data_IF_399248383174
#
_entry.id   IF_399248383174
#
_cell.length_a   1.000
_cell.length_b   1.000
_cell.length_c   1.000
_cell.angle_alpha   90.00
_cell.angle_beta   90.00
_cell.angle_gamma   90.00
#
_symmetry.space_group_name_H-M   'P 1'
#
loop_
_entity.id
_entity.type
_entity.pdbx_description
1 polymer ?
#
# COMPACT_ATOMS: atom_id res chain seq x y z
N UNK A 1 -4.01 -36.47 11.27
CA UNK A 1 -4.91 -34.95 12.05
C UNK A 1 -5.67 -34.35 10.96
N UNK A 2 -6.63 -34.54 10.46
CA UNK A 2 -7.38 -33.60 9.69
C UNK A 2 -7.99 -32.61 10.13
N UNK A 3 -7.59 -31.33 9.47
CA UNK A 3 -7.81 -30.28 9.78
C UNK A 3 -9.14 -29.76 9.29
N UNK A 4 -9.88 -29.24 9.84
CA UNK A 4 -11.29 -29.28 9.48
C UNK A 4 -11.27 -27.35 9.60
N UNK A 5 -11.36 -27.00 7.98
CA UNK A 5 -10.71 -25.73 8.55
C UNK A 5 -12.14 -25.05 7.89
N UNK A 6 -12.78 -23.60 8.32
CA UNK A 6 -14.05 -23.45 7.84
C UNK A 6 -14.28 -23.38 6.19
N UNK A 7 -15.57 -23.48 5.80
CA UNK A 7 -15.31 -22.59 4.02
C UNK A 7 -16.12 -21.19 4.36
N UNK A 8 -15.72 -20.41 3.60
CA UNK A 8 -15.70 -19.19 3.71
C UNK A 8 -15.70 -18.39 2.21
N UNK A 9 -16.98 -17.54 1.90
CA UNK A 9 -17.24 -17.45 0.49
C UNK A 9 -17.19 -15.66 0.67
N UNK A 10 -17.30 -15.09 1.69
CA UNK A 10 -17.43 -13.94 1.57
C UNK A 10 -16.59 -13.10 2.72
N UNK A 11 -16.61 -11.72 3.34
CA UNK A 11 -15.99 -10.91 4.04
C UNK A 11 -16.62 -11.18 5.24
N UNK A 12 -17.84 -11.34 5.51
CA UNK A 12 -18.71 -11.68 6.82
C UNK A 12 -18.48 -12.57 7.18
N UNK A 13 -18.67 -13.78 6.79
CA UNK A 13 -17.83 -15.12 7.25
C UNK A 13 -16.64 -15.04 7.94
N UNK A 14 -15.54 -14.37 7.10
CA UNK A 14 -14.54 -14.20 7.11
C UNK A 14 -13.98 -13.93 8.80
N UNK A 15 -14.57 -12.81 8.72
CA UNK A 15 -14.43 -12.04 10.37
C UNK A 15 -15.25 -12.76 11.39
N UNK A 16 -16.12 -13.63 11.41
CA UNK A 16 -16.86 -14.52 12.13
C UNK A 16 -15.19 -15.62 12.91
N UNK A 17 -14.63 -16.04 11.04
CA UNK A 17 -13.89 -16.63 12.01
C UNK A 17 -12.09 -16.43 11.93
N UNK A 18 -12.22 -15.18 11.03
CA UNK A 18 -10.90 -14.81 11.54
C UNK A 18 -9.74 -14.85 12.79
N UNK A 19 -10.56 -15.67 13.90
CA UNK A 19 -9.93 -15.39 15.65
C UNK A 19 -10.36 -16.94 16.24
N UNK A 20 -10.43 -17.66 14.92
CA UNK A 20 -10.37 -19.06 15.90
C UNK A 20 -8.96 -19.45 15.82
N UNK A 21 -9.42 -20.54 16.87
CA UNK A 21 -8.76 -21.21 17.76
C UNK A 21 -7.59 -22.01 16.94
N UNK A 22 -8.46 -22.67 15.36
CA UNK A 22 -7.70 -23.79 14.74
C UNK A 22 -6.37 -22.82 13.88
N UNK A 23 -6.22 -21.18 13.96
CA UNK A 23 -5.67 -20.77 13.13
C UNK A 23 -3.92 -21.10 13.46
N UNK A 24 -3.76 -21.32 14.80
CA UNK A 24 -1.94 -21.95 15.49
C UNK A 24 -1.97 -23.11 14.69
N UNK A 25 -2.95 -24.28 15.01
CA UNK A 25 -2.61 -25.66 14.47
C UNK A 25 -2.45 -25.60 13.04
N UNK A 26 -2.56 -24.14 11.87
CA UNK A 26 -2.59 -24.35 10.48
C UNK A 26 -0.97 -23.87 10.27
N UNK A 27 -1.03 -23.40 11.07
CA UNK A 27 0.32 -22.45 11.19
C UNK A 27 1.56 -23.17 11.19
N UNK A 28 1.43 -24.12 12.90
CA UNK A 28 2.10 -25.45 12.85
C UNK A 28 2.39 -26.45 11.90
N UNK A 29 1.32 -27.15 11.25
CA UNK A 29 1.02 -27.77 10.43
C UNK A 29 2.05 -27.17 8.72
N UNK A 30 1.85 -25.71 8.56
CA UNK A 30 2.47 -25.70 7.27
C UNK A 30 4.16 -25.54 7.87
N UNK A 31 4.47 -25.29 8.95
CA UNK A 31 5.54 -25.30 9.45
C UNK A 31 6.31 -27.08 9.22
N UNK A 32 5.90 -27.98 9.41
CA UNK A 32 5.86 -28.91 9.39
C UNK A 32 5.89 -29.25 8.16
N UNK A 33 5.08 -29.43 7.14
CA UNK A 33 5.01 -29.75 6.12
C UNK A 33 6.27 -29.48 5.08
N UNK A 34 6.81 -27.93 5.35
CA UNK A 34 7.95 -27.94 4.71
C UNK A 34 9.15 -27.75 5.60
N UNK A 35 9.43 -28.50 6.61
CA UNK A 35 10.21 -28.89 7.38
C UNK A 35 10.63 -27.32 8.24
N UNK A 36 10.27 -26.59 8.56
CA UNK A 36 10.74 -25.44 9.12
C UNK A 36 10.71 -25.96 10.37
N UNK A 37 12.30 -25.22 11.00
CA UNK A 37 12.07 -25.21 12.60
C UNK A 37 11.24 -24.04 13.52
N UNK A 38 10.94 -24.24 14.37
CA UNK A 38 9.89 -23.47 14.94
C UNK A 38 10.24 -23.91 16.66
N UNK A 39 10.29 -22.84 17.33
CA UNK A 39 10.05 -22.98 18.92
C UNK A 39 8.37 -22.15 19.02
N UNK A 40 8.50 -21.33 18.22
CA UNK A 40 7.34 -20.36 18.81
C UNK A 40 6.14 -19.90 17.53
N UNK A 41 5.18 -19.39 17.74
CA UNK A 41 4.45 -19.41 16.75
C UNK A 41 3.48 -18.18 17.53
N UNK A 42 4.29 -16.87 16.80
CA UNK A 42 2.84 -15.52 17.51
C UNK A 42 2.38 -15.32 16.00
N UNK A 43 1.13 -15.15 16.70
CA UNK A 43 -0.13 -14.54 15.67
C UNK A 43 0.19 -12.91 15.54
N UNK A 44 -0.35 -12.11 14.62
CA UNK A 44 -0.60 -10.40 13.72
C UNK A 44 -2.02 -10.72 14.68
N UNK A 45 -2.14 -9.61 15.68
CA UNK A 45 -3.03 -9.22 16.24
C UNK A 45 -4.09 -8.41 14.82
N UNK A 46 -3.44 -7.68 14.35
CA UNK A 46 -3.91 -6.68 12.82
C UNK A 46 -3.52 -7.53 11.47
N UNK A 47 -4.53 -7.06 10.68
CA UNK A 47 -4.45 -7.81 9.12
C UNK A 47 -5.97 -7.74 8.46
N UNK A 48 -5.42 -7.91 7.25
CA UNK A 48 -6.66 -8.36 6.37
C UNK A 48 -6.44 -9.83 6.25
N UNK A 49 -5.27 -10.50 6.01
CA UNK A 49 -4.77 -11.94 6.29
C UNK A 49 -4.41 -12.68 7.76
N UNK A 50 -4.31 -13.82 7.87
CA UNK A 50 -4.48 -14.65 9.00
C UNK A 50 -2.93 -14.63 8.74
N UNK A 51 -1.73 -13.95 10.17
CA UNK A 51 -0.54 -14.11 9.76
C UNK A 51 0.49 -14.40 11.49
N UNK A 52 1.26 -15.40 10.95
CA UNK A 52 1.83 -15.99 11.96
C UNK A 52 3.60 -15.48 11.71
N UNK A 53 4.00 -15.02 12.64
CA UNK A 53 5.38 -15.10 12.75
C UNK A 53 6.20 -15.97 13.59
N UNK A 54 7.31 -16.81 12.92
CA UNK A 54 7.80 -18.00 13.06
C UNK A 54 9.26 -17.65 13.66
N UNK A 55 9.52 -17.67 15.20
CA UNK A 55 11.12 -17.95 15.75
C UNK A 55 11.56 -16.27 14.88
N UNK A 56 10.95 -15.28 14.74
CA UNK A 56 11.26 -14.17 13.90
C UNK A 56 12.43 -14.33 13.02
N UNK A 57 12.10 -15.54 12.39
CA UNK A 57 12.66 -15.57 11.06
C UNK A 57 11.73 -16.21 9.86
N UNK A 58 10.59 -16.59 10.05
CA UNK A 58 9.74 -16.45 8.89
C UNK A 58 8.44 -15.74 9.35
N UNK A 59 7.87 -15.64 7.93
CA UNK A 59 6.33 -15.12 8.38
C UNK A 59 5.63 -16.02 7.18
N UNK A 60 4.59 -16.48 8.27
CA UNK A 60 3.43 -17.93 7.59
C UNK A 60 1.90 -16.92 6.76
N UNK A 61 1.73 -16.56 5.40
CA UNK A 61 0.39 -15.54 5.63
C UNK A 61 -0.69 -16.45 4.80
N UNK A 62 -2.11 -16.57 5.58
CA UNK A 62 -2.34 -17.34 5.42
C UNK A 62 -3.60 -16.43 4.63
N UNK A 63 -4.88 -16.84 3.25
CA UNK A 63 -5.23 -16.06 2.27
C UNK A 63 -6.32 -16.34 2.44
N UNK A 64 -7.47 -15.59 2.66
CA UNK A 64 -9.05 -16.24 3.01
C UNK A 64 -9.39 -16.61 1.38
N UNK A 65 -10.19 -17.63 1.14
CA UNK A 65 -10.01 -18.88 -0.10
C UNK A 65 -10.89 -17.70 -1.61
N UNK A 66 -11.82 -16.55 -0.72
CA UNK A 66 -12.39 -15.84 -1.51
C UNK A 66 -11.74 -14.28 -2.39
N UNK A 67 -10.54 -14.18 -1.64
CA UNK A 67 -9.27 -13.46 -2.25
C UNK A 67 -8.33 -13.49 -2.84
N UNK A 68 -8.60 -12.94 -3.91
CA UNK A 68 -7.40 -12.68 -5.54
C UNK A 68 -5.90 -12.56 -4.65
N UNK A 69 -5.76 -12.11 -3.65
CA UNK A 69 -4.77 -11.23 -3.17
C UNK A 69 -3.94 -12.19 -3.26
N UNK A 70 -3.86 -13.66 -3.11
CA UNK A 70 -2.64 -14.36 -3.33
C UNK A 70 -1.96 -14.49 -4.18
N UNK A 71 -2.29 -14.96 -5.51
CA UNK A 71 -1.52 -14.98 -6.64
C UNK A 71 -1.22 -13.60 -6.74
N UNK A 72 -1.58 -12.59 -6.45
CA UNK A 72 -0.99 -11.21 -6.71
C UNK A 72 0.38 -10.83 -5.77
N UNK A 73 0.08 -10.88 -4.54
CA UNK A 73 1.01 -11.60 -3.42
C UNK A 73 2.60 -11.64 -4.23
N UNK A 74 2.31 -13.17 -4.21
CA UNK A 74 3.54 -13.83 -4.79
C UNK A 74 4.02 -13.40 -5.88
N UNK A 75 3.26 -13.29 -6.92
CA UNK A 75 3.85 -13.04 -8.40
C UNK A 75 4.57 -11.70 -7.95
N UNK A 76 4.01 -10.26 -7.11
CA UNK A 76 4.41 -9.13 -7.06
C UNK A 76 6.08 -9.64 -5.92
N UNK A 77 5.80 -9.81 -4.98
CA UNK A 77 7.08 -10.61 -4.18
C UNK A 77 8.24 -11.30 -5.24
N UNK A 78 8.03 -12.43 -6.64
CA UNK A 78 8.50 -13.06 -7.35
C UNK A 78 9.29 -11.54 -7.90
N UNK A 79 8.28 -10.80 -8.35
CA UNK A 79 8.98 -9.50 -9.42
C UNK A 79 9.86 -8.62 -8.31
N UNK A 80 9.59 -8.38 -7.76
CA UNK A 80 10.17 -7.45 -6.88
C UNK A 80 11.66 -8.07 -6.08
N UNK A 81 11.95 -9.19 -6.27
CA UNK A 81 13.11 -9.93 -5.13
C UNK A 81 14.25 -9.05 -6.37
N UNK A 82 15.33 -8.64 -5.74
CA UNK A 82 16.55 -7.79 -5.95
C UNK A 82 16.30 -6.83 -6.80
N UNK A 83 15.68 -6.24 -6.73
CA UNK A 83 15.53 -5.87 -8.21
C UNK A 83 15.25 -3.78 -6.60
N UNK A 84 15.22 -3.98 -5.68
CA UNK A 84 15.47 -2.89 -4.94
C UNK A 84 16.37 -2.40 -4.08
N UNK A 85 16.91 -1.30 -4.18
CA UNK A 85 18.01 -0.84 -3.16
C UNK A 85 17.14 -1.22 -1.46
N UNK A 86 16.00 -1.26 -0.96
CA UNK A 86 15.31 -1.93 -0.35
C UNK A 86 14.90 -3.46 -0.09
N UNK A 87 15.13 -3.84 1.04
CA UNK A 87 14.26 -5.42 0.94
C UNK A 87 13.15 -5.70 0.65
N UNK A 88 12.47 -6.49 0.35
CA UNK A 88 11.38 -7.20 0.12
C UNK A 88 11.54 -8.43 0.64
N UNK A 89 10.55 -9.53 1.83
CA UNK A 89 10.00 -10.68 1.90
C UNK A 89 10.91 -11.58 0.74
N UNK A 90 11.61 -12.34 0.75
CA UNK A 90 12.05 -13.45 0.29
C UNK A 90 11.03 -14.86 0.42
N UNK A 91 10.24 -15.10 -0.94
CA UNK A 91 9.31 -15.95 -0.75
C UNK A 91 10.17 -17.52 -0.32
N UNK A 92 9.71 -18.33 0.23
CA UNK A 92 10.29 -19.02 0.85
C UNK A 92 9.70 -20.74 0.56
N UNK A 93 8.36 -20.63 0.33
CA UNK A 93 7.66 -21.38 0.62
C UNK A 93 5.96 -21.12 -0.27
N UNK A 94 5.40 -21.62 -1.19
CA UNK A 94 3.68 -21.42 -1.62
C UNK A 94 3.19 -22.89 -0.92
N UNK A 95 2.16 -22.59 -0.77
CA UNK A 95 1.13 -23.83 -1.10
C UNK A 95 -0.56 -23.26 -0.73
N UNK A 96 -1.50 -24.85 0.24
CA UNK A 96 -2.87 -24.60 -0.21
C UNK A 96 -2.69 -25.95 1.00
N UNK A 97 -3.95 -25.46 1.97
CA UNK A 97 -3.88 -26.34 2.93
C UNK A 97 -5.44 -25.86 3.16
N UNK A 98 -6.63 -27.33 2.94
CA UNK A 98 -7.90 -27.27 2.73
C UNK A 98 -8.64 -26.34 2.27
N UNK A 99 -8.11 -25.82 0.90
CA UNK A 99 -8.80 -24.40 0.64
C UNK A 99 -7.92 -22.90 0.35
N UNK A 100 -7.39 -22.66 1.48
CA UNK A 100 -6.67 -21.29 1.94
C UNK A 100 -5.45 -21.84 1.42
N UNK A 101 -4.60 -21.01 0.79
CA UNK A 101 -3.67 -20.39 -0.02
C UNK A 101 -2.85 -20.24 0.65
N UNK A 102 -1.10 -20.15 1.65
CA UNK A 102 -0.55 -19.13 1.76
C UNK A 102 1.08 -19.39 1.16
N UNK A 103 1.71 -18.37 2.03
CA UNK A 103 3.30 -18.00 1.24
C UNK A 103 3.60 -17.52 2.91
N UNK A 104 5.16 -18.45 2.96
CA UNK A 104 5.92 -18.94 3.78
C UNK A 104 7.45 -17.48 3.37
N UNK A 105 7.67 -17.06 3.97
CA UNK A 105 8.53 -15.71 3.75
C UNK A 105 9.38 -15.42 4.74
N UNK A 106 10.90 -14.75 4.29
CA UNK A 106 11.89 -14.68 5.33
C UNK A 106 11.27 -13.23 6.08
N UNK A 107 11.44 -13.53 7.77
CA UNK A 107 10.99 -12.02 7.90
C UNK A 107 12.13 -11.01 7.68
N UNK A 108 11.90 -9.65 7.58
CA UNK A 108 12.59 -8.71 7.30
C UNK A 108 12.39 -8.18 8.78
N UNK A 109 13.46 -7.75 9.12
CA UNK A 109 14.27 -6.90 10.64
C UNK A 109 13.67 -5.23 10.81
N UNK A 110 12.93 -5.08 11.72
CA UNK A 110 12.78 -3.45 11.39
C UNK A 110 11.62 -2.99 12.41
N UNK A 111 11.40 -2.13 12.49
CA UNK A 111 10.03 -1.66 13.30
C UNK A 111 9.19 -0.89 12.20
N UNK A 112 8.12 -0.93 12.52
CA UNK A 112 6.64 -0.41 10.96
C UNK A 112 7.03 1.43 11.49
N UNK A 113 7.66 2.03 10.59
CA UNK A 113 7.38 3.21 10.15
C UNK A 113 6.30 3.98 11.01
N UNK A 114 5.27 3.46 10.90
CA UNK A 114 4.36 3.92 11.94
C UNK A 114 4.65 4.55 13.32
N UNK A 115 5.41 3.24 14.25
CA UNK A 115 5.97 3.31 14.95
C UNK A 115 6.46 4.35 15.89
N UNK A 116 8.02 5.22 14.67
CA UNK A 116 8.43 6.08 15.40
C UNK A 116 8.45 7.20 14.07
N UNK A 117 7.60 7.56 13.16
CA UNK A 117 7.45 8.01 12.18
C UNK A 117 7.21 10.19 13.18
N UNK A 118 6.43 9.63 14.38
CA UNK A 118 5.92 11.32 15.14
C UNK A 118 7.11 11.65 15.69
N UNK A 119 7.57 10.68 16.43
CA UNK A 119 8.98 10.76 16.93
C UNK A 119 10.50 10.96 16.50
N UNK A 120 10.65 10.92 15.02
CA UNK A 120 12.05 10.81 14.56
C UNK A 120 11.84 12.36 13.63
N UNK A 121 13.47 13.10 13.86
CA UNK A 121 13.54 14.48 13.56
C UNK A 121 13.42 14.44 12.03
N UNK A 122 13.40 15.39 12.06
CA UNK A 122 13.60 15.98 10.37
C UNK A 122 14.37 15.72 9.49
N UNK A 123 15.60 15.59 9.70
CA UNK A 123 16.23 14.67 8.66
C UNK A 123 16.35 13.27 8.30
N UNK A 124 15.60 12.59 9.30
CA UNK A 124 15.58 11.38 9.30
C UNK A 124 14.32 10.65 8.42
N UNK A 125 13.30 11.71 8.99
CA UNK A 125 12.15 11.89 8.00
C UNK A 125 12.57 12.04 6.12
N UNK A 126 13.10 13.39 5.88
CA UNK A 126 13.38 13.90 4.44
C UNK A 126 14.68 12.61 4.31
N UNK A 127 15.58 12.21 4.61
CA UNK A 127 16.10 10.59 4.61
C UNK A 127 15.26 9.13 3.93
N UNK A 128 14.19 9.15 4.60
CA UNK A 128 13.17 7.82 4.17
C UNK A 128 12.58 8.25 3.17
N UNK A 129 11.67 9.45 2.99
CA UNK A 129 10.82 9.84 2.01
C UNK A 129 11.93 9.97 0.36
N UNK A 130 13.23 10.62 0.76
CA UNK A 130 13.65 10.46 -0.66
C UNK A 130 14.13 8.91 -0.84
N UNK A 131 14.76 8.53 -0.02
CA UNK A 131 15.17 6.96 -0.29
C UNK A 131 13.84 5.81 -0.81
N UNK A 132 13.08 6.55 -0.28
CA UNK A 132 11.76 5.36 -0.99
C UNK A 132 11.08 5.84 -2.14
N UNK A 133 11.48 7.40 -2.97
CA UNK A 133 11.17 8.14 -4.45
C UNK A 133 11.77 7.26 -4.89
N UNK A 134 13.39 6.75 -4.63
CA UNK A 134 14.35 6.34 -5.39
C UNK A 134 13.93 4.65 -5.45
N UNK A 135 13.66 4.28 -4.65
CA UNK A 135 13.00 2.59 -4.31
C UNK A 135 11.50 2.43 -5.44
N UNK A 136 10.97 3.87 -5.36
CA UNK A 136 9.69 3.71 -6.54
C UNK A 136 9.99 3.76 -7.33
N UNK A 137 11.38 4.99 -7.96
CA UNK A 137 11.68 4.56 -9.51
C UNK A 137 12.25 3.32 -9.65
N UNK A 138 13.25 2.44 -8.80
CA UNK A 138 13.64 1.46 -8.91
C UNK A 138 12.98 0.28 -10.07
N UNK A 139 11.68 0.38 -9.10
CA UNK A 139 10.66 -0.80 -9.11
C UNK A 139 9.83 -0.05 -10.48
N UNK A 140 9.54 0.70 -10.45
CA UNK A 140 8.95 1.37 -11.88
C UNK A 140 9.85 1.42 -13.29
N UNK A 141 10.81 0.46 -13.09
CA UNK A 141 11.79 0.56 -14.26
C UNK A 141 11.77 -0.55 -15.03
N UNK A 142 11.55 -1.38 -14.19
CA UNK A 142 11.61 -2.97 -14.40
C UNK A 142 10.52 -2.96 -15.67
N UNK A 143 10.57 -3.81 -16.65
CA UNK A 143 9.48 -4.62 -17.43
C UNK A 143 8.50 -5.31 -16.93
N UNK A 144 7.49 -5.28 -16.65
CA UNK A 144 6.41 -6.05 -16.42
C UNK A 144 5.97 -7.35 -17.09
N UNK A 145 6.16 -8.56 -16.68
CA UNK A 145 5.67 -9.43 -17.43
C UNK A 145 4.13 -9.21 -18.03
N UNK A 146 3.77 -9.88 -19.35
CA UNK A 146 2.52 -9.38 -20.17
C UNK A 146 1.84 -10.49 -19.59
N UNK A 147 2.05 -11.12 -19.11
CA UNK A 147 1.16 -12.50 -18.60
C UNK A 147 1.10 -12.82 -17.27
N UNK A 148 0.58 -12.03 -15.96
CA UNK A 148 0.59 -11.81 -14.51
C UNK A 148 -0.17 -11.41 -14.45
N UNK A 149 -0.80 -11.73 -13.36
CA UNK A 149 -2.11 -11.42 -12.31
C UNK A 149 -2.17 -9.87 -11.79
N UNK A 150 -0.84 -9.22 -12.01
CA UNK A 150 -0.38 -7.60 -11.86
C UNK A 150 -1.24 -6.95 -12.96
N UNK A 151 -1.57 -7.29 -13.96
CA UNK A 151 -1.70 -6.89 -14.89
C UNK A 151 -3.32 -6.57 -14.79
N UNK A 152 -3.76 -5.30 -14.74
CA UNK A 152 -5.48 -5.02 -14.75
C UNK A 152 -5.60 -4.34 -15.75
N UNK A 153 -6.87 -3.94 -16.20
CA UNK A 153 -7.24 -3.41 -17.05
C UNK A 153 -7.59 -1.79 -16.54
N UNK A 154 -6.16 -0.90 -16.60
CA UNK A 154 -5.83 -0.09 -16.13
C UNK A 154 -6.84 1.18 -16.30
N UNK A 155 -7.15 1.46 -17.82
CA UNK A 155 -8.47 2.04 -18.10
C UNK A 155 -9.78 1.57 -17.12
N UNK A 156 -10.46 0.28 -17.70
CA UNK A 156 -11.47 -0.05 -16.75
C UNK A 156 -11.31 0.11 -15.31
N UNK A 157 -10.26 0.36 -14.79
CA UNK A 157 -10.14 0.27 -13.13
C UNK A 157 -10.02 1.89 -13.07
N UNK A 158 -9.86 2.62 -13.42
CA UNK A 158 -9.92 3.80 -13.03
C UNK A 158 -11.46 4.33 -13.18
N UNK A 159 -12.08 4.19 -14.18
CA UNK A 159 -13.23 3.91 -14.94
C UNK A 159 -14.09 3.75 -14.10
N UNK A 160 -14.32 2.26 -13.19
CA UNK A 160 -14.82 1.72 -11.85
C UNK A 160 -14.72 2.87 -10.64
N UNK A 161 -13.16 3.37 -10.55
CA UNK A 161 -13.32 4.16 -9.28
C UNK A 161 -13.51 5.60 -9.23
N UNK A 162 -13.41 5.85 -10.50
CA UNK A 162 -14.48 7.02 -10.55
C UNK A 162 -16.10 7.06 -10.66
N UNK A 163 -16.44 5.91 -10.63
CA UNK A 163 -18.23 5.90 -10.77
C UNK A 163 -18.25 5.49 -9.13
N UNK A 164 -17.53 4.74 -8.70
CA UNK A 164 -17.84 4.78 -7.19
C UNK A 164 -17.33 5.65 -6.14
N UNK A 165 -16.65 5.79 -6.31
CA UNK A 165 -16.35 7.53 -5.73
C UNK A 165 -16.98 7.83 -4.86
N UNK A 166 -17.88 9.05 -5.63
CA UNK A 166 -19.33 9.43 -4.27
C UNK A 166 -19.69 8.48 -3.29
N UNK A 167 -19.95 7.36 -3.97
CA UNK A 167 -20.65 6.63 -2.82
C UNK A 167 -19.60 6.42 -1.39
N UNK A 168 -18.32 5.75 -2.06
CA UNK A 168 -17.28 5.34 -1.19
C UNK A 168 -16.84 6.63 0.15
N UNK A 169 -17.08 7.78 -0.83
CA UNK A 169 -16.68 9.47 0.43
C UNK A 169 -17.58 9.18 1.13
N UNK A 170 -19.29 9.22 0.41
CA UNK A 170 -20.12 9.43 1.49
C UNK A 170 -20.12 8.42 2.62
N UNK A 171 -20.10 6.86 2.10
CA UNK A 171 -20.04 6.23 3.04
C UNK A 171 -18.32 6.44 4.51
N UNK A 172 -17.18 7.27 4.14
CA UNK A 172 -16.88 7.53 4.49
C UNK A 172 -17.16 8.67 5.39
N UNK A 173 -18.32 9.25 5.70
CA UNK A 173 -18.94 10.70 6.01
C UNK A 173 -18.23 12.07 5.53
N UNK A 174 -18.12 12.23 4.29
CA UNK A 174 -17.29 13.03 3.41
C UNK A 174 -18.25 14.61 3.59
N UNK A 175 -17.75 15.84 3.41
CA UNK A 175 -18.27 17.00 3.33
C UNK A 175 -19.30 16.63 2.38
N UNK A 176 -21.08 16.97 2.55
CA UNK A 176 -21.84 17.33 1.04
C UNK A 176 -20.97 18.02 0.04
N UNK A 177 -20.88 19.32 0.11
CA UNK A 177 -20.47 19.54 -0.66
C UNK A 177 -19.30 19.25 -1.61
N UNK A 178 -18.22 18.46 -1.16
CA UNK A 178 -17.94 17.34 -1.60
C UNK A 178 -18.17 16.74 -2.55
N UNK A 179 -19.30 15.83 -2.20
CA UNK A 179 -19.39 14.97 -3.16
C UNK A 179 -20.79 15.31 -4.40
N UNK A 180 -20.80 16.71 -4.10
CA UNK A 180 -21.87 17.41 -4.94
C UNK A 180 -21.35 17.68 -5.95
N UNK A 181 -19.54 18.12 -5.94
CA UNK A 181 -18.84 19.09 -6.67
C UNK A 181 -18.07 17.83 -7.46
N UNK A 182 -18.03 16.47 -6.91
CA UNK A 182 -17.28 15.66 -7.49
C UNK A 182 -17.02 15.07 -8.87
N UNK A 183 -17.96 14.94 -8.83
CA UNK A 183 -18.13 14.09 -10.63
C UNK A 183 -18.25 15.02 -11.57
N UNK A 184 -18.03 16.50 -11.56
CA UNK A 184 -17.42 17.86 -12.24
C UNK A 184 -15.71 17.37 -12.04
N UNK A 185 -16.11 17.46 -10.63
CA UNK A 185 -14.10 17.85 -10.31
C UNK A 185 -13.56 16.48 -10.98
N UNK A 186 -13.86 14.93 -10.55
CA UNK A 186 -13.09 14.28 -11.42
C UNK A 186 -13.27 14.35 -13.33
N UNK A 187 -14.31 14.62 -13.67
CA UNK A 187 -14.34 14.77 -15.20
C UNK A 187 -13.24 16.09 -15.79
N UNK A 188 -12.97 16.95 -15.66
CA UNK A 188 -11.94 17.77 -16.02
C UNK A 188 -10.62 17.28 -15.60
N UNK A 189 -10.49 16.46 -14.83
CA UNK A 189 -8.90 16.03 -14.08
C UNK A 189 -8.59 14.85 -15.05
N UNK A 190 -9.79 14.21 -15.77
CA UNK A 190 -9.42 12.82 -16.16
C UNK A 190 -8.78 12.88 -17.02
N UNK A 191 -9.36 14.11 -18.06
CA UNK A 191 -8.29 14.77 -19.21
C UNK A 191 -6.66 14.76 -19.01
N UNK A 192 -6.48 14.85 -17.68
CA UNK A 192 -5.27 15.10 -17.50
C UNK A 192 -4.28 13.82 -17.22
N UNK A 193 -4.49 12.80 -17.30
CA UNK A 193 -3.82 11.95 -17.09
C UNK A 193 -3.06 11.49 -18.28
N UNK A 194 -1.74 10.86 -18.42
CA UNK A 194 -1.31 10.66 -19.18
C UNK A 194 -1.27 9.52 -20.07
N UNK A 195 -0.91 9.16 -21.29
CA UNK A 195 -1.15 8.33 -22.18
C UNK A 195 -0.73 7.29 -21.30
N UNK A 196 -1.27 5.76 -21.03
CA UNK A 196 -0.86 4.99 -19.84
C UNK A 196 0.58 4.20 -20.37
N UNK A 197 1.73 4.58 -19.65
CA UNK A 197 2.55 4.21 -19.23
C UNK A 197 2.54 2.62 -18.51
N UNK A 198 2.33 1.77 -18.19
CA UNK A 198 1.69 1.04 -17.24
C UNK A 198 3.25 0.46 -17.00
N UNK A 199 3.43 1.02 -15.43
CA UNK A 199 4.65 0.22 -14.12
C UNK A 199 4.19 -1.22 -13.43
N UNK A 200 4.79 -1.37 -13.05
CA UNK A 200 4.77 -2.37 -11.47
C UNK A 200 4.61 -1.09 -10.36
N UNK A 201 3.38 -0.80 -9.47
CA UNK A 201 2.84 -0.43 -8.57
C UNK A 201 3.02 -1.43 -6.89
N UNK A 202 3.23 -0.59 -6.30
CA UNK A 202 3.18 -1.91 -4.60
C UNK A 202 1.39 -1.61 -4.63
N UNK A 203 0.73 -0.36 -4.95
CA UNK A 203 -0.32 0.10 -4.73
C UNK A 203 -0.76 0.26 -3.02
N UNK A 204 0.57 0.22 -1.97
CA UNK A 204 -0.38 0.63 -0.72
C UNK A 204 0.75 0.84 0.24
N UNK A 205 1.80 1.38 -0.64
CA UNK A 205 2.73 2.07 0.25
C UNK A 205 2.73 3.12 1.70
N UNK A 206 2.61 2.79 2.84
CA UNK A 206 2.45 3.62 4.30
C UNK A 206 3.02 2.70 5.08
N UNK A 207 3.12 3.74 6.30
CA UNK A 207 3.76 3.77 7.16
C UNK A 207 4.17 2.36 7.86
N UNK A 208 2.66 1.89 7.67
CA UNK A 208 2.68 0.00 8.13
C UNK A 208 3.79 -0.47 7.58
N UNK A 209 3.27 -0.71 6.18
CA UNK A 209 4.56 -1.55 5.47
C UNK A 209 5.69 -1.15 4.66
N UNK A 210 6.34 -0.03 5.59
CA UNK A 210 7.61 0.31 5.53
C UNK A 210 8.12 -0.13 7.12
N UNK A 211 9.35 -1.07 6.76
CA UNK A 211 10.75 -1.40 7.61
C UNK A 211 11.61 -0.47 8.10
N UNK A 212 11.91 -0.18 9.42
CA UNK A 212 12.74 0.77 9.63
C UNK A 212 13.87 0.55 10.36
N UNK A 213 15.06 0.62 10.12
CA UNK A 213 16.07 0.37 11.33
C UNK A 213 16.98 1.54 11.19
N UNK A 214 17.97 1.45 13.20
CA UNK A 214 18.64 2.71 13.10
C UNK A 214 20.17 2.24 12.97
N UNK A 215 20.80 2.95 11.89
CA UNK A 215 21.86 2.77 12.08
C UNK A 215 23.21 4.18 11.39
N UNK A 216 23.99 4.32 12.47
CA UNK A 216 24.64 5.14 12.43
C UNK A 216 24.19 6.43 13.34
N UNK A 217 22.83 5.95 14.39
CA UNK A 217 22.07 6.99 14.91
C UNK A 217 21.01 7.73 13.96
N UNK A 218 20.82 7.34 12.86
CA UNK A 218 19.87 7.80 11.56
C UNK A 218 18.80 6.20 11.36
N UNK A 219 17.89 6.72 11.51
CA UNK A 219 16.69 5.99 10.67
C UNK A 219 17.00 5.75 9.19
N UNK A 220 16.99 4.57 8.51
CA UNK A 220 16.99 3.90 7.27
C UNK A 220 15.96 2.88 7.10
N UNK A 221 15.33 2.69 5.54
CA UNK A 221 14.30 2.11 5.27
C UNK A 221 15.28 0.77 5.13
N UNK A 222 14.97 -0.18 6.27
CA UNK A 222 15.44 -1.64 5.75
C UNK A 222 14.35 -2.68 4.93
N UNK A 223 13.40 -2.32 4.92
CA UNK A 223 12.53 -3.32 4.13
C UNK A 223 10.84 -2.62 3.36
N UNK A 224 10.43 -2.76 2.11
CA UNK A 224 9.28 -2.77 2.10
C UNK A 224 8.47 -4.39 2.21
N UNK A 225 7.12 -4.37 2.48
CA UNK A 225 6.49 -5.52 3.28
C UNK A 225 4.69 -5.53 2.46
N UNK A 226 4.18 -6.37 2.27
CA UNK A 226 2.96 -6.66 2.09
C UNK A 226 2.54 -5.82 0.62
N UNK A 227 2.65 -7.05 -0.60
CA UNK A 227 2.59 -6.85 -1.65
C UNK A 227 1.19 -7.27 -2.09
N UNK A 228 -0.06 -7.51 -1.03
CA UNK A 228 -1.30 -7.80 -1.92
C UNK A 228 -1.76 -6.89 -2.76
N UNK A 229 -1.34 -5.85 -2.85
CA UNK A 229 -2.38 -4.68 -3.61
C UNK A 229 -1.46 -4.08 -4.77
N UNK A 230 -0.40 -5.24 -4.93
CA UNK A 230 0.05 -4.63 -6.23
C UNK A 230 -0.43 -4.71 -7.36
N UNK A 231 -0.26 -3.84 -8.50
CA UNK A 231 -1.17 -3.96 -9.80
C UNK A 231 0.05 -3.23 -10.90
N UNK A 232 -0.50 -3.47 -12.29
CA UNK A 232 0.15 -2.33 -12.98
C UNK A 232 -0.78 -1.36 -13.93
N UNK A 233 0.04 -0.23 -13.36
CA UNK A 233 -0.80 1.05 -13.38
C UNK A 233 0.24 2.83 -13.50
N UNK A 234 -0.70 3.71 -13.68
CA UNK A 234 0.13 4.70 -13.90
C UNK A 234 1.10 5.40 -12.66
N UNK A 235 2.19 5.52 -12.61
CA UNK A 235 3.45 5.77 -11.97
C UNK A 235 2.82 6.59 -10.65
N UNK A 236 2.18 7.68 -10.75
CA UNK A 236 1.22 8.88 -10.36
C UNK A 236 0.51 8.25 -8.99
N UNK A 237 -0.37 6.88 -9.87
CA UNK A 237 -1.16 6.34 -8.35
C UNK A 237 -0.12 5.77 -6.93
N UNK A 238 1.44 5.64 -7.16
CA UNK A 238 2.35 5.11 -6.38
C UNK A 238 2.38 6.13 -5.11
N UNK A 239 2.18 7.56 -5.65
CA UNK A 239 2.65 8.69 -4.88
C UNK A 239 1.68 8.70 -3.27
N UNK A 240 -0.29 8.47 -3.78
CA UNK A 240 -1.05 8.84 -3.29
C UNK A 240 -1.19 7.84 -2.00
N UNK A 241 -0.59 6.83 -1.31
CA UNK A 241 -0.83 6.79 -0.09
C UNK A 241 0.24 7.12 0.64
N UNK A 242 1.35 7.14 -0.13
CA UNK A 242 2.74 7.53 1.28
C UNK A 242 2.13 9.37 1.09
N UNK A 243 1.66 9.81 0.09
CA UNK A 243 1.23 11.00 0.37
C UNK A 243 0.18 11.41 1.34
N UNK A 244 -0.70 11.16 1.17
CA UNK A 244 -2.21 11.45 2.57
C UNK A 244 -1.87 10.45 3.80
N UNK A 245 -0.80 9.31 3.90
CA UNK A 245 -1.03 8.63 5.26
C UNK A 245 0.40 8.72 5.76
N UNK A 246 1.44 9.43 4.71
CA UNK A 246 2.88 9.75 5.66
C UNK A 246 3.03 10.90 5.67
N UNK A 247 3.33 11.58 4.24
CA UNK A 247 3.63 13.21 4.54
C UNK A 247 2.82 14.16 4.76
N UNK A 248 1.40 13.59 4.22
CA UNK A 248 0.71 14.48 5.09
C UNK A 248 0.28 16.50 4.64
N UNK A 249 0.91 16.69 3.69
CA UNK A 249 0.96 18.06 3.14
C UNK A 249 2.01 18.44 3.32
N UNK A 250 2.85 17.91 4.12
CA UNK A 250 4.60 18.59 3.78
C UNK A 250 5.11 18.12 3.08
N UNK A 251 5.39 20.08 2.25
CA UNK A 251 5.37 20.73 0.84
C UNK A 251 6.97 19.71 0.76
N UNK A 252 8.45 19.73 2.22
CA UNK A 252 9.60 19.60 1.76
C UNK A 252 9.46 18.00 1.52
N UNK A 253 8.78 17.35 2.09
CA UNK A 253 8.77 16.13 2.43
C UNK A 253 8.16 15.57 1.24
N UNK A 254 7.05 15.96 0.33
CA UNK A 254 6.27 15.92 -0.42
C UNK A 254 7.87 16.15 -2.06
N UNK A 255 8.49 17.28 -1.85
CA UNK A 255 9.23 17.17 -2.84
C UNK A 255 10.39 16.69 -3.16
N UNK A 256 11.01 16.05 -1.76
CA UNK A 256 11.73 15.60 -1.74
C UNK A 256 11.64 14.05 -2.32
N UNK A 257 10.22 13.68 -1.82
CA UNK A 257 10.14 12.45 -2.58
C UNK A 257 9.77 12.26 -4.14
N UNK A 258 9.41 13.18 -4.51
CA UNK A 258 9.29 13.52 -5.88
C UNK A 258 10.41 13.21 -6.82
N UNK A 259 11.18 14.41 -6.02
CA UNK A 259 12.90 14.92 -6.79
C UNK A 259 13.70 13.62 -6.93
N UNK A 260 13.60 12.83 -5.87
CA UNK A 260 14.32 11.80 -5.66
C UNK A 260 13.87 10.38 -6.60
N UNK A 261 12.90 10.58 -6.51
CA UNK A 261 11.78 9.40 -7.61
C UNK A 261 12.46 10.10 -9.23
N UNK A 262 12.91 11.40 -9.33
CA UNK A 262 13.37 11.90 -10.87
C UNK A 262 12.17 12.78 -11.48
N UNK A 263 11.11 13.12 -10.84
CA UNK A 263 10.41 14.45 -11.13
C UNK A 263 11.55 15.40 -11.31
N UNK A 264 12.04 16.50 -12.54
CA UNK A 264 12.89 17.45 -12.71
C UNK A 264 11.64 18.97 -11.85
N UNK A 265 11.90 19.79 -11.54
CA UNK A 265 11.52 20.67 -10.93
C UNK A 265 10.72 21.29 -11.30
N UNK A 266 10.85 21.68 -12.46
CA UNK A 266 10.30 22.25 -13.58
C UNK A 266 8.22 21.28 -13.81
N UNK A 267 8.61 20.36 -13.37
CA UNK A 267 7.72 19.16 -13.29
C UNK A 267 6.80 19.10 -11.84
N UNK A 268 6.93 19.78 -10.76
CA UNK A 268 6.25 20.25 -9.77
C UNK A 268 5.50 21.22 -9.86
N UNK A 269 4.90 20.95 -10.91
CA UNK A 269 3.56 21.74 -11.01
C UNK A 269 2.14 21.95 -10.89
N UNK A 270 1.40 22.58 -11.12
CA UNK A 270 0.00 22.38 -11.09
C UNK A 270 -0.67 21.19 -11.55
N UNK A 271 -0.67 21.03 -12.64
CA UNK A 271 -1.08 19.49 -13.22
C UNK A 271 -0.70 18.44 -12.45
N UNK A 272 0.76 18.21 -12.35
CA UNK A 272 0.46 16.94 -11.23
C UNK A 272 0.03 17.05 -10.00
N UNK A 273 -0.34 18.36 -10.08
CA UNK A 273 -0.63 17.80 -8.26
C UNK A 273 -2.17 17.80 -8.52
N UNK A 274 -3.18 18.74 -9.53
CA UNK A 274 -4.14 18.08 -9.78
C UNK A 274 -4.39 16.84 -10.07
N UNK A 275 -3.04 15.83 -11.19
CA UNK A 275 -3.89 14.25 -11.06
C UNK A 275 -3.32 13.43 -9.84
N UNK A 276 -2.30 13.83 -9.46
CA UNK A 276 -2.01 13.42 -7.70
C UNK A 276 -3.54 13.45 -7.14
N UNK A 277 -4.17 14.52 -6.89
CA UNK A 277 -5.59 14.67 -6.29
C UNK A 277 -6.78 13.74 -6.63
N UNK A 278 -6.92 14.00 -7.81
CA UNK A 278 -7.89 12.81 -8.91
C UNK A 278 -7.42 11.87 -8.76
N UNK A 279 -6.13 10.88 -8.73
CA UNK A 279 -5.63 9.63 -8.16
C UNK A 279 -6.11 9.87 -6.88
N UNK A 280 -5.80 10.23 -5.62
CA UNK A 280 -5.78 10.54 -4.47
C UNK A 280 -7.90 9.95 -3.85
N UNK A 281 -8.30 11.07 -5.07
CA UNK A 281 -9.80 10.97 -5.18
C UNK A 281 -9.99 9.13 -5.61
N UNK A 282 -9.69 8.80 -6.60
CA UNK A 282 -9.64 6.96 -7.14
C UNK A 282 -9.17 5.97 -6.90
N UNK A 283 -8.18 6.30 -5.75
CA UNK A 283 -7.72 5.70 -4.80
C UNK A 283 -8.57 4.71 -4.21
N UNK A 284 -8.22 3.08 -3.90
CA UNK A 284 -9.45 1.95 -3.72
C UNK A 284 -10.09 2.47 -2.30
N UNK A 285 -8.53 2.55 -1.58
CA UNK A 285 -8.51 3.06 -0.39
C UNK A 285 -9.02 4.48 0.13
N UNK A 286 -9.80 5.54 -0.76
CA UNK A 286 -9.79 6.58 -0.29
C UNK A 286 -10.40 7.19 0.65
N UNK A 287 -10.15 7.93 1.76
CA UNK A 287 -10.91 8.36 2.37
C UNK A 287 -10.88 9.99 2.58
N UNK A 288 -11.03 11.20 2.35
CA UNK A 288 -10.97 11.93 1.78
C UNK A 288 -11.17 13.38 3.40
N UNK A 289 -12.32 12.41 4.04
CA UNK A 289 -12.82 13.20 5.44
C UNK A 289 -11.45 13.06 6.33
N UNK A 290 -10.79 11.20 6.40
CA UNK A 290 -9.47 11.45 7.15
C UNK A 290 -8.44 12.04 6.57
N UNK A 291 -8.40 12.62 5.27
CA UNK A 291 -7.08 13.06 5.04
C UNK A 291 -7.25 14.96 5.54
N UNK A 292 -8.35 15.23 5.03
CA UNK A 292 -9.22 16.26 5.98
C UNK A 292 -8.67 16.59 7.30
N UNK A 293 -9.02 15.80 7.70
CA UNK A 293 -8.83 15.86 9.76
C UNK A 293 -7.46 15.81 10.37
N UNK A 294 -6.25 14.79 9.15
CA UNK A 294 -5.10 14.82 9.53
C UNK A 294 -4.45 16.28 9.30
N UNK A 295 -4.66 16.95 8.57
CA UNK A 295 -4.43 18.32 8.22
C UNK A 295 -4.52 19.21 8.98
N UNK A 296 -6.02 19.15 9.53
CA UNK A 296 -6.50 20.14 10.26
C UNK A 296 -8.34 20.00 10.39
N UNK A 297 -8.54 20.45 11.86
CA UNK A 297 -10.26 20.20 11.60
C UNK A 297 -11.06 21.16 10.64
N UNK A 298 -10.07 22.61 10.39
CA UNK A 298 -10.96 23.57 9.16
C UNK A 298 -11.11 22.98 7.61
N UNK A 299 -10.08 22.20 7.98
CA UNK A 299 -10.07 21.15 5.78
C UNK A 299 -11.04 20.65 5.63
N UNK A 300 -11.79 20.07 6.49
CA UNK A 300 -13.23 19.64 6.50
C UNK A 300 -14.16 20.43 5.78
N UNK A 301 -14.11 22.09 5.84
CA UNK A 301 -14.70 23.28 5.18
C UNK A 301 -14.20 23.75 4.24
N UNK A 302 -13.42 23.05 3.73
CA UNK A 302 -12.20 23.71 1.86
C UNK A 302 -13.23 23.14 1.07
N UNK A 303 -13.24 23.56 0.06
CA UNK A 303 -13.76 23.15 -1.49
C UNK A 303 -12.97 21.90 -1.75
N UNK A 304 -12.70 21.23 -2.66
CA UNK A 304 -11.89 20.31 -2.87
C UNK A 304 -10.87 21.07 -3.59
N UNK A 305 -10.74 22.12 -4.04
CA UNK A 305 -9.48 22.69 -4.74
C UNK A 305 -8.44 23.30 -3.65
N UNK A 306 -9.19 23.64 -2.43
CA UNK A 306 -8.22 23.95 -1.39
C UNK A 306 -7.69 23.09 -0.78
N UNK A 307 -8.47 21.85 -0.72
CA UNK A 307 -8.33 20.52 0.05
C UNK A 307 -6.86 19.79 -1.05
N UNK A 308 -7.48 20.19 -2.55
CA UNK A 308 -6.03 19.90 -2.92
C UNK A 308 -4.63 20.75 -2.66
N UNK A 309 -4.78 21.92 -2.77
CA UNK A 309 -3.74 22.71 -2.45
C UNK A 309 -3.08 22.18 -0.92
N UNK A 310 -4.07 21.87 -0.13
CA UNK A 310 -4.01 21.63 1.42
C UNK A 310 -2.70 20.20 1.30
N UNK A 311 -3.21 19.20 0.60
CA UNK A 311 -3.02 17.52 0.25
C UNK A 311 -1.20 17.84 -0.64
N UNK A 312 -1.67 18.56 -1.40
CA UNK A 312 -0.37 18.52 -2.48
C UNK A 312 0.15 19.69 -2.26
N UNK A 313 0.98 19.62 -1.47
CA UNK A 313 1.65 21.66 -1.42
C UNK A 313 2.75 21.69 -2.23
N UNK A 314 3.60 21.05 -2.64
CA UNK A 314 4.84 20.67 -3.91
C UNK A 314 4.73 21.88 -4.75
N UNK A 315 3.60 22.09 -5.40
CA UNK A 315 3.88 22.56 -6.55
C UNK A 315 3.86 24.24 -6.15
N UNK A 316 4.90 24.65 -7.21
CA UNK A 316 4.82 26.43 -6.91
C UNK A 316 3.81 27.16 -7.99
N UNK A 317 2.93 27.86 -7.02
CA UNK A 317 2.09 28.46 -7.70
C UNK A 317 2.65 30.27 -8.55
#
# INVERSE_FOLDING_TARGET
>A
MHLKLPFISDAVEYDLHFKDDVWPQVAATICRRHRLPYASLRRSPDGENIIFFVDETFVVKIFAPFRENYLREKEALDFAQGKLSIKTPELIQTGDIEGWSYLVMRQLAGHASREVWTSMNRRDRLGIVSHLGVAMRELHTHAVPLQTALNRDWPGFIEHQALESVERQRSCGANPEWLESMPAYIAERLALLPPNRSVFLHGDIHAGNLLLTQAGGCWKINGLIDFGDSLCGLQEYEFVAPGVLMVQGDRELQRAMLLAYGYPEAQLDLDLRARLMLLTILYECSDLRKYALRLAREAMNFTLDELERAIWKFATE
#
